data_IF_266782094805
#
_entry.id   IF_266782094805
#
_cell.length_a   1.000
_cell.length_b   1.000
_cell.length_c   1.000
_cell.angle_alpha   90.00
_cell.angle_beta   90.00
_cell.angle_gamma   90.00
#
_symmetry.space_group_name_H-M   'P 1'
#
loop_
_entity.id
_entity.type
_entity.pdbx_description
1 polymer ?
#
# COMPACT_ATOMS: atom_id res chain seq x y z
N UNK A 1 10.49 -11.02 -35.46
CA UNK A 1 11.84 -11.33 -34.57
C UNK A 1 11.52 -10.56 -33.70
N UNK A 2 11.52 -11.04 -32.40
CA UNK A 2 11.33 -10.19 -30.89
C UNK A 2 12.41 -9.38 -30.50
N UNK A 3 12.26 -8.28 -30.02
CA UNK A 3 13.02 -8.05 -28.33
C UNK A 3 12.43 -7.21 -27.52
N UNK A 4 12.32 -7.67 -26.39
CA UNK A 4 10.89 -7.57 -25.15
C UNK A 4 12.41 -6.22 -24.54
N UNK A 5 12.22 -4.73 -24.36
CA UNK A 5 12.41 -3.87 -23.31
C UNK A 5 11.96 -3.20 -22.90
N UNK A 6 10.53 -3.52 -21.93
CA UNK A 6 9.87 -2.16 -21.35
C UNK A 6 9.52 -3.09 -20.39
N UNK A 7 9.65 -4.19 -19.87
CA UNK A 7 9.42 -4.77 -18.86
C UNK A 7 10.36 -5.20 -17.24
N UNK A 8 11.82 -4.41 -17.80
CA UNK A 8 12.35 -4.19 -16.69
C UNK A 8 13.00 -2.69 -16.21
N UNK A 9 12.29 -2.24 -16.79
CA UNK A 9 12.72 -0.85 -16.38
C UNK A 9 11.41 -0.64 -15.71
N UNK A 10 10.36 -0.51 -16.06
CA UNK A 10 9.07 -0.55 -15.69
C UNK A 10 8.91 -1.80 -13.66
N UNK A 11 9.80 -2.44 -13.85
CA UNK A 11 9.69 -3.46 -12.86
C UNK A 11 10.71 -2.91 -11.46
N UNK A 12 11.87 -2.15 -12.24
CA UNK A 12 13.12 -1.33 -11.65
C UNK A 12 12.41 -0.38 -10.88
N UNK A 13 11.46 0.15 -11.53
CA UNK A 13 10.80 1.48 -10.94
C UNK A 13 10.14 1.31 -9.99
N UNK A 14 9.22 -0.02 -9.89
CA UNK A 14 8.48 -0.16 -9.30
C UNK A 14 8.93 -0.62 -7.72
N UNK A 15 9.82 -1.18 -7.93
CA UNK A 15 10.97 -2.10 -6.66
C UNK A 15 11.48 -1.03 -6.34
N UNK A 16 12.16 -0.09 -6.74
CA UNK A 16 12.74 1.37 -6.06
C UNK A 16 11.48 2.40 -5.48
N UNK A 17 9.93 1.99 -5.84
CA UNK A 17 9.05 3.11 -5.39
C UNK A 17 9.27 2.50 -4.40
N UNK A 18 9.00 1.20 -3.69
CA UNK A 18 8.74 0.13 -2.86
C UNK A 18 9.47 0.55 -1.65
N UNK A 19 11.16 0.45 -1.83
CA UNK A 19 12.32 1.12 -0.87
C UNK A 19 12.05 2.44 -0.36
N UNK A 20 11.07 3.55 -0.99
CA UNK A 20 10.98 4.46 -0.22
C UNK A 20 9.95 4.51 1.27
N UNK A 21 10.24 4.92 2.23
CA UNK A 21 9.83 4.70 3.52
C UNK A 21 8.17 5.28 3.11
N UNK A 22 6.97 4.30 3.67
CA UNK A 22 6.18 4.76 3.15
C UNK A 22 5.25 4.31 1.71
N UNK A 23 6.14 3.70 1.20
CA UNK A 23 5.53 3.05 -0.27
C UNK A 23 5.13 1.90 -0.42
N UNK A 24 5.50 1.42 0.62
CA UNK A 24 4.91 -0.34 1.32
C UNK A 24 3.55 0.05 1.90
N UNK A 25 2.27 -0.47 1.16
CA UNK A 25 1.30 -0.11 2.22
C UNK A 25 1.36 -1.35 3.05
N UNK A 26 1.16 -1.41 4.13
CA UNK A 26 1.52 -2.35 5.33
C UNK A 26 0.72 -3.26 5.33
N UNK A 27 1.00 -4.10 5.73
CA UNK A 27 0.16 -5.51 5.66
C UNK A 27 -0.32 -5.48 7.05
N UNK A 28 -1.40 -5.85 7.39
CA UNK A 28 -2.22 -6.28 8.47
C UNK A 28 -1.56 -7.21 9.35
N UNK A 29 -1.16 -6.93 10.68
CA UNK A 29 -0.60 -8.06 11.61
C UNK A 29 -1.95 -9.13 11.55
N UNK A 30 -2.07 -10.35 12.31
CA UNK A 30 -2.77 -10.84 12.46
C UNK A 30 -3.72 -10.57 13.53
N UNK A 31 -3.23 -9.90 14.44
CA UNK A 31 -3.73 -9.13 15.94
C UNK A 31 -4.62 -8.16 15.24
N UNK A 32 -4.27 -7.01 14.13
CA UNK A 32 -5.24 -6.29 13.75
C UNK A 32 -6.01 -6.54 13.12
N UNK A 33 -6.92 -8.08 12.61
CA UNK A 33 -7.62 -8.46 11.81
C UNK A 33 -7.87 -9.15 12.56
N UNK A 34 -7.70 -10.02 14.06
CA UNK A 34 -8.12 -11.05 14.34
C UNK A 34 -9.69 -10.41 15.06
N UNK A 35 -10.62 -11.52 14.75
CA UNK A 35 -12.22 -11.54 14.59
C UNK A 35 -12.22 -11.10 13.61
N UNK A 36 -11.88 -10.92 12.56
CA UNK A 36 -12.59 -10.53 10.82
C UNK A 36 -13.05 -11.77 10.53
N UNK A 37 -14.10 -12.18 10.09
CA UNK A 37 -14.88 -12.83 9.35
C UNK A 37 -14.50 -13.08 7.65
N UNK A 38 -14.22 -11.77 7.68
CA UNK A 38 -13.66 -11.15 5.92
C UNK A 38 -12.63 -10.89 5.62
N UNK A 39 -12.35 -10.38 4.37
CA UNK A 39 -10.57 -9.97 3.89
C UNK A 39 -10.90 -8.73 5.10
N UNK A 40 -9.62 -8.63 5.32
CA UNK A 40 -8.81 -7.12 6.53
C UNK A 40 -8.19 -7.00 5.32
N UNK A 41 -7.97 -5.65 5.34
CA UNK A 41 -7.05 -4.64 4.52
C UNK A 41 -6.12 -3.32 5.14
N UNK A 42 -4.83 -3.02 5.31
CA UNK A 42 -4.39 -1.68 5.09
C UNK A 42 -5.32 -0.62 4.34
N UNK A 43 -5.95 0.39 4.62
CA UNK A 43 -6.15 1.70 3.92
C UNK A 43 -5.61 2.47 4.42
N UNK A 44 -5.34 3.76 3.37
CA UNK A 44 -4.93 5.20 3.96
C UNK A 44 -5.99 5.90 4.61
N UNK A 45 -5.63 6.39 5.39
CA UNK A 45 -6.51 7.40 6.59
C UNK A 45 -5.61 8.81 6.20
N UNK A 46 -5.67 9.92 5.76
CA UNK A 46 -5.20 11.04 5.93
C UNK A 46 -5.66 11.36 7.39
N UNK A 47 -4.45 11.97 7.46
CA UNK A 47 -4.48 12.97 8.92
C UNK A 47 -4.71 14.38 8.79
N UNK A 48 -5.31 14.98 9.03
CA UNK A 48 -5.32 16.50 9.00
C UNK A 48 -4.60 17.42 8.29
N UNK A 49 -4.83 17.56 6.71
CA UNK A 49 -3.47 18.09 5.98
C UNK A 49 -4.22 18.45 4.68
N UNK A 50 -3.60 19.51 4.41
CA UNK A 50 -4.73 20.60 2.79
C UNK A 50 -4.36 20.11 1.83
N UNK A 51 -2.72 19.11 2.20
CA UNK A 51 -2.18 19.19 0.93
C UNK A 51 -2.30 17.26 0.43
N UNK A 52 -3.09 16.89 -0.81
CA UNK A 52 -3.27 15.19 -1.17
C UNK A 52 -1.96 14.72 -1.81
N UNK A 53 -0.84 15.12 -2.12
CA UNK A 53 0.17 14.97 -2.05
C UNK A 53 1.39 14.52 -0.77
N UNK A 54 1.52 15.92 -0.26
CA UNK A 54 2.40 15.60 0.96
C UNK A 54 1.79 15.27 2.73
N UNK A 55 0.57 15.27 2.40
CA UNK A 55 -0.52 15.36 3.92
C UNK A 55 0.28 13.82 4.51
N UNK A 56 0.96 13.83 5.93
CA UNK A 56 0.82 12.88 6.75
C UNK A 56 -0.18 11.82 6.46
N UNK A 57 0.24 10.43 6.17
CA UNK A 57 -0.76 9.77 5.97
C UNK A 57 -0.72 8.45 6.72
N UNK A 58 -1.65 8.10 7.92
CA UNK A 58 -1.50 6.57 9.08
C UNK A 58 -2.67 5.62 7.89
N UNK A 59 -2.14 4.13 8.36
CA UNK A 59 -2.61 3.13 7.69
C UNK A 59 -3.51 2.51 9.12
N UNK A 60 -4.98 2.44 8.42
CA UNK A 60 -5.71 1.54 9.70
C UNK A 60 -5.79 0.24 8.93
N UNK A 61 -5.67 -0.83 9.66
CA UNK A 61 -6.65 -2.19 9.33
C UNK A 61 -8.41 -2.33 9.16
N UNK A 62 -9.39 -2.67 8.30
CA UNK A 62 -10.02 -2.59 7.95
C UNK A 62 -10.82 -3.79 7.32
N UNK A 63 -11.65 -4.18 8.54
CA UNK A 63 -12.05 -6.05 7.78
C UNK A 63 -13.38 -5.41 6.94
N UNK A 64 -13.88 -5.90 5.63
CA UNK A 64 -14.45 -5.54 4.32
C UNK A 64 -15.69 -6.84 4.53
N UNK A 65 -17.22 -6.12 4.96
CA UNK A 65 -18.18 -6.76 5.32
C UNK A 65 -18.71 -7.37 3.44
N UNK A 66 -18.11 -8.02 3.02
CA UNK A 66 -18.64 -8.71 1.45
C UNK A 66 -19.57 -9.78 1.77
#
# INVERSE_FOLDING_TARGET
>A
MQATQGSNEAKMDRYSRRLMIGSTAPTCTFNECRGCKYKCRAEQVPVEGNDPINSAYHYKCVCHRS
#
